data_IF_338648777674
#
_entry.id   IF_338648777674
#
_cell.length_a   1.000
_cell.length_b   1.000
_cell.length_c   1.000
_cell.angle_alpha   90.00
_cell.angle_beta   90.00
_cell.angle_gamma   90.00
#
_symmetry.space_group_name_H-M   'P 1'
#
loop_
_entity.id
_entity.type
_entity.pdbx_description
1 polymer ?
#
# COMPACT_ATOMS: atom_id res chain seq x y z
N UNK A 1 12.72 12.09 63.30
CA UNK A 1 11.81 11.42 62.71
C UNK A 1 12.38 11.46 61.24
N UNK A 2 12.28 10.09 60.71
CA UNK A 2 12.76 9.87 59.14
C UNK A 2 11.43 10.30 58.89
N UNK A 3 11.18 11.06 57.60
CA UNK A 3 10.00 10.45 56.96
C UNK A 3 10.51 9.85 55.87
N UNK A 4 9.57 8.92 55.76
CA UNK A 4 9.42 7.81 54.53
C UNK A 4 9.26 8.72 53.38
N UNK A 5 9.59 9.34 52.78
CA UNK A 5 9.46 10.07 51.52
C UNK A 5 9.06 8.59 51.18
N UNK A 6 7.81 8.35 50.53
CA UNK A 6 7.07 7.43 49.50
C UNK A 6 7.90 7.84 48.03
N UNK A 7 8.88 7.40 47.81
CA UNK A 7 9.45 7.61 46.56
C UNK A 7 8.29 6.97 45.30
N UNK A 8 7.70 8.34 45.02
CA UNK A 8 7.00 7.91 43.45
C UNK A 8 7.38 7.67 42.74
N UNK A 9 7.68 6.06 42.02
CA UNK A 9 8.04 5.90 41.06
C UNK A 9 7.81 7.01 39.48
N UNK A 10 8.76 7.45 39.84
CA UNK A 10 8.57 8.84 38.42
C UNK A 10 7.84 8.24 37.40
N UNK A 11 8.23 7.29 36.46
CA UNK A 11 8.09 6.58 35.40
C UNK A 11 7.01 5.01 36.07
N UNK A 12 5.56 5.51 35.94
CA UNK A 12 4.55 4.28 35.99
C UNK A 12 4.35 3.16 35.32
N UNK A 13 4.79 3.50 34.10
CA UNK A 13 4.74 1.81 33.20
C UNK A 13 6.36 1.35 33.40
N UNK A 14 6.07 0.07 33.57
CA UNK A 14 6.95 -0.85 33.72
C UNK A 14 7.09 -1.55 32.59
N UNK A 15 8.33 -1.71 32.06
CA UNK A 15 8.80 -2.22 30.85
C UNK A 15 8.93 -4.07 31.19
N UNK A 16 8.36 -4.67 29.98
CA UNK A 16 7.91 -5.79 30.16
C UNK A 16 9.42 -6.66 29.70
N UNK A 17 9.36 -7.80 29.04
CA UNK A 17 10.49 -8.67 28.82
C UNK A 17 11.26 -8.91 27.39
N UNK A 18 10.88 -7.45 26.84
CA UNK A 18 11.48 -6.76 25.94
C UNK A 18 11.66 -5.28 26.20
N UNK A 19 11.69 -5.08 26.92
CA UNK A 19 12.10 -3.64 27.83
C UNK A 19 10.95 -2.36 27.12
N UNK A 20 9.82 -2.91 26.54
CA UNK A 20 9.00 -1.75 26.10
C UNK A 20 7.75 -1.75 27.26
N UNK A 21 7.78 -0.46 28.01
CA UNK A 21 7.16 -0.24 28.77
C UNK A 21 5.49 0.38 28.60
N UNK A 22 4.72 -0.73 29.57
CA UNK A 22 3.43 -1.01 30.01
C UNK A 22 3.19 -0.31 31.12
N UNK A 23 1.22 -0.51 30.73
CA UNK A 23 0.60 0.12 32.41
C UNK A 23 -0.32 -0.90 31.60
N UNK A 24 -0.77 -1.36 32.94
CA UNK A 24 -1.92 -2.87 33.23
C UNK A 24 -2.57 -3.05 31.99
N UNK A 25 -1.27 -3.37 31.32
CA UNK A 25 -1.61 -4.28 29.78
C UNK A 25 -1.89 -3.45 28.67
N UNK A 26 -1.91 -1.98 29.05
CA UNK A 26 -1.74 -0.71 27.17
C UNK A 26 -0.72 -0.02 27.74
N UNK A 27 -0.42 -0.37 26.64
CA UNK A 27 1.26 0.59 26.01
C UNK A 27 1.33 1.62 26.12
N UNK A 28 2.45 2.31 26.83
CA UNK A 28 2.63 3.59 27.24
C UNK A 28 3.44 4.33 26.12
N UNK A 29 3.85 5.62 25.84
CA UNK A 29 4.18 6.57 25.52
C UNK A 29 5.11 7.65 26.14
N UNK A 30 6.05 8.17 25.71
CA UNK A 30 6.46 9.25 25.67
C UNK A 30 5.86 10.56 25.19
N UNK A 31 5.80 11.74 26.05
CA UNK A 31 5.62 12.62 25.36
C UNK A 31 6.34 14.41 25.35
N UNK A 32 6.64 14.63 24.22
CA UNK A 32 7.10 15.98 24.60
C UNK A 32 6.38 17.47 24.33
N UNK A 33 6.55 18.32 24.20
CA UNK A 33 5.99 19.57 23.11
C UNK A 33 6.64 20.33 22.05
N UNK A 34 6.31 20.69 21.06
CA UNK A 34 6.96 21.71 20.37
C UNK A 34 5.80 22.85 19.19
N UNK A 35 7.37 23.60 18.95
CA UNK A 35 6.21 24.69 17.99
C UNK A 35 7.20 25.20 17.18
N UNK A 36 7.03 24.86 16.01
CA UNK A 36 7.98 25.18 14.56
C UNK A 36 7.26 26.17 14.19
N UNK A 37 6.11 26.00 13.88
CA UNK A 37 5.24 26.97 13.48
C UNK A 37 5.54 26.60 11.48
N UNK A 38 5.52 25.28 11.24
CA UNK A 38 5.38 24.37 9.92
C UNK A 38 4.22 24.16 9.79
N UNK A 39 4.37 23.37 8.29
CA UNK A 39 2.82 23.20 7.55
C UNK A 39 2.64 21.90 8.11
N UNK A 40 3.53 20.92 8.09
CA UNK A 40 3.95 19.92 9.19
C UNK A 40 4.00 18.38 7.59
N UNK A 41 4.44 17.35 8.19
CA UNK A 41 4.34 16.52 6.94
C UNK A 41 3.22 15.55 6.61
N UNK A 42 2.03 16.34 7.24
CA UNK A 42 0.61 15.99 6.44
C UNK A 42 -0.07 16.65 5.72
N UNK A 43 0.82 18.15 5.18
CA UNK A 43 0.35 18.58 4.32
C UNK A 43 -0.68 19.43 4.77
N UNK A 44 -1.29 20.10 6.55
CA UNK A 44 -2.63 21.10 6.92
C UNK A 44 -2.23 22.22 7.32
N UNK A 45 -1.98 22.90 5.67
CA UNK A 45 -2.26 24.11 5.42
C UNK A 45 -1.85 24.31 3.98
N UNK A 46 -2.51 25.60 3.16
CA UNK A 46 -2.31 25.58 1.82
C UNK A 46 -1.29 25.16 0.79
N UNK A 47 -1.61 25.06 -0.22
CA UNK A 47 -0.40 23.87 -1.22
C UNK A 47 0.64 24.79 -1.28
N UNK A 48 2.05 24.23 -1.80
CA UNK A 48 2.79 25.48 -2.33
C UNK A 48 3.23 26.49 -1.09
N UNK A 49 2.71 26.95 0.24
CA UNK A 49 3.27 27.40 1.23
C UNK A 49 3.41 25.90 2.81
N UNK A 50 4.32 26.71 3.31
CA UNK A 50 5.18 26.05 4.83
C UNK A 50 4.27 26.39 5.77
N UNK A 51 3.22 27.92 5.55
CA UNK A 51 2.27 28.36 6.79
C UNK A 51 1.11 27.14 6.94
N UNK A 52 1.45 26.75 8.34
CA UNK A 52 0.00 25.75 8.70
C UNK A 52 -1.51 26.64 8.65
N UNK A 53 -2.35 25.90 8.50
CA UNK A 53 -4.05 26.18 8.99
C UNK A 53 -3.77 26.39 10.23
N UNK A 54 -4.68 27.52 10.84
CA UNK A 54 -4.70 27.68 11.92
C UNK A 54 -5.36 26.58 12.81
N UNK A 55 -5.99 25.98 12.53
CA UNK A 55 -6.42 25.38 13.54
C UNK A 55 -5.39 23.80 14.18
N UNK A 56 -4.44 23.78 12.95
CA UNK A 56 -3.10 23.17 13.24
C UNK A 56 -2.49 23.59 14.00
N UNK A 57 -2.40 24.61 14.40
CA UNK A 57 -1.10 24.82 15.59
C UNK A 57 -2.12 25.19 16.59
N UNK A 58 -3.32 25.70 16.43
CA UNK A 58 -4.32 25.85 17.75
C UNK A 58 -4.81 24.60 18.40
N UNK A 59 -5.10 24.05 17.47
CA UNK A 59 -5.87 22.27 18.25
C UNK A 59 -4.92 21.49 19.36
N UNK A 60 -5.47 20.59 19.58
CA UNK A 60 -4.47 18.88 20.00
C UNK A 60 -3.76 18.15 18.45
N UNK A 61 -3.49 18.59 18.02
CA UNK A 61 -2.26 18.11 17.02
C UNK A 61 -1.09 16.95 17.37
N UNK A 62 -0.56 16.41 16.87
CA UNK A 62 0.48 15.95 17.17
C UNK A 62 1.74 15.55 15.80
N UNK A 63 3.25 15.39 16.34
CA UNK A 63 4.05 14.62 15.44
C UNK A 63 4.53 13.38 16.45
N UNK A 64 4.01 12.17 15.70
CA UNK A 64 4.77 11.24 16.50
C UNK A 64 6.00 10.75 16.22
N UNK A 65 7.00 9.84 16.41
CA UNK A 65 8.01 9.35 16.27
C UNK A 65 7.94 8.67 14.97
N UNK A 66 9.12 9.02 13.84
CA UNK A 66 9.13 8.57 12.42
C UNK A 66 8.37 6.96 12.16
N UNK A 67 9.03 6.18 12.62
CA UNK A 67 8.49 4.70 12.47
C UNK A 67 6.66 4.51 12.52
N UNK A 68 6.26 5.31 14.03
CA UNK A 68 5.06 5.09 14.24
C UNK A 68 3.93 5.72 12.94
N UNK A 69 4.96 6.87 12.46
CA UNK A 69 4.24 7.87 11.69
C UNK A 69 4.21 7.46 10.30
N UNK A 70 4.93 6.53 10.11
CA UNK A 70 4.74 5.71 8.63
C UNK A 70 4.38 4.13 8.71
N UNK A 71 4.11 4.06 9.75
CA UNK A 71 4.01 2.35 9.75
C UNK A 71 5.06 1.55 9.46
N UNK A 72 6.17 2.20 9.97
CA UNK A 72 7.48 1.97 10.15
C UNK A 72 8.82 1.61 8.28
N UNK A 73 7.99 2.33 7.89
CA UNK A 73 8.73 3.33 6.74
C UNK A 73 9.42 4.28 6.95
N UNK A 74 9.88 5.02 6.05
CA UNK A 74 10.97 6.27 6.56
C UNK A 74 10.41 7.52 5.97
N UNK A 75 9.09 7.80 5.26
CA UNK A 75 8.22 8.58 4.96
C UNK A 75 8.37 9.85 5.84
N UNK A 76 8.69 11.06 4.81
CA UNK A 76 8.50 12.20 6.41
C UNK A 76 7.32 12.96 5.84
N UNK A 77 6.59 12.59 5.07
CA UNK A 77 5.41 13.32 3.84
C UNK A 77 4.38 12.19 3.40
N UNK A 78 3.00 12.70 3.78
CA UNK A 78 1.90 12.11 3.95
C UNK A 78 2.33 10.53 4.15
N UNK A 79 2.71 10.17 5.48
CA UNK A 79 2.84 9.06 5.93
C UNK A 79 1.71 8.29 6.69
N UNK A 80 1.50 7.23 6.52
CA UNK A 80 0.96 6.32 6.69
C UNK A 80 -0.25 6.49 7.97
N UNK A 81 0.06 7.10 9.43
CA UNK A 81 -0.59 7.61 10.26
C UNK A 81 -1.38 8.99 10.31
N UNK A 82 -0.87 9.72 8.81
CA UNK A 82 -1.74 11.06 8.71
C UNK A 82 -3.27 11.06 8.99
N UNK A 83 -3.99 12.10 9.49
CA UNK A 83 -5.33 12.07 9.92
C UNK A 83 -5.91 10.95 10.33
N UNK A 84 -4.62 10.06 11.46
CA UNK A 84 -5.47 8.94 12.32
C UNK A 84 -5.38 10.22 13.83
N UNK A 85 -5.99 9.74 14.35
CA UNK A 85 -6.24 10.20 15.88
C UNK A 85 -5.85 9.23 16.60
N UNK A 86 -5.25 9.49 18.50
CA UNK A 86 -4.58 8.64 19.11
C UNK A 86 -4.98 9.69 20.24
N UNK A 87 -5.70 8.57 21.36
CA UNK A 87 -6.07 8.83 22.41
C UNK A 87 -4.88 8.41 23.59
N UNK A 88 -4.55 9.60 24.13
CA UNK A 88 -3.66 9.79 25.53
C UNK A 88 -4.21 9.95 26.91
N UNK A 89 -3.52 9.12 27.64
CA UNK A 89 -4.45 9.28 29.05
C UNK A 89 -3.01 9.14 29.97
N UNK A 90 -2.72 10.13 30.78
CA UNK A 90 -1.61 10.23 31.44
C UNK A 90 -1.87 9.07 32.73
N UNK A 91 -0.47 8.03 33.05
CA UNK A 91 0.04 7.91 34.05
C UNK A 91 -0.15 8.21 35.60
N UNK A 92 0.07 9.47 35.87
CA UNK A 92 0.52 9.81 36.73
C UNK A 92 2.12 10.15 36.85
N UNK A 93 3.12 9.62 35.56
CA UNK A 93 4.35 9.17 35.80
C UNK A 93 4.97 10.69 34.59
N UNK A 94 6.02 10.18 34.42
CA UNK A 94 7.00 11.48 34.11
C UNK A 94 8.68 10.84 33.73
N UNK A 95 9.64 10.90 32.57
CA UNK A 95 10.49 10.79 33.04
C UNK A 95 11.68 11.89 33.97
N UNK A 96 12.03 11.24 34.42
CA UNK A 96 12.91 12.30 35.84
C UNK A 96 14.15 13.41 35.29
N UNK A 97 13.55 14.48 35.72
CA UNK A 97 13.99 15.65 35.16
C UNK A 97 13.91 16.30 33.90
N UNK A 98 13.00 15.37 33.10
CA UNK A 98 12.22 15.75 31.62
C UNK A 98 10.86 16.05 31.85
N UNK A 99 10.44 16.04 32.96
CA UNK A 99 8.22 16.18 33.29
C UNK A 99 8.39 16.48 34.54
N UNK A 100 7.03 16.59 34.72
CA UNK A 100 6.49 16.29 35.66
C UNK A 100 4.85 15.45 35.90
N UNK A 101 4.38 14.87 36.91
CA UNK A 101 3.16 14.80 36.74
C UNK A 101 2.30 15.49 36.48
N UNK A 102 1.16 15.28 35.95
CA UNK A 102 0.10 16.01 35.30
C UNK A 102 -0.99 16.48 36.86
N UNK A 103 -1.73 17.15 36.97
CA UNK A 103 -2.99 17.46 37.83
C UNK A 103 -3.78 16.73 37.89
N UNK A 104 -4.20 15.71 36.88
CA UNK A 104 -5.60 14.80 36.90
C UNK A 104 -5.15 13.82 35.82
N UNK A 105 -5.46 13.26 35.31
CA UNK A 105 -5.66 11.94 34.49
C UNK A 105 -6.17 12.00 33.33
N UNK A 106 -6.56 12.52 33.05
CA UNK A 106 -8.10 12.98 31.69
C UNK A 106 -7.47 12.88 30.87
N UNK A 107 -8.75 11.88 29.58
CA UNK A 107 -7.59 11.86 28.40
C UNK A 107 -7.96 12.58 27.49
N UNK A 108 -7.05 12.97 26.38
CA UNK A 108 -7.31 13.82 25.32
C UNK A 108 -7.11 13.19 23.79
N UNK A 109 -7.36 13.52 22.86
CA UNK A 109 -7.70 12.88 21.35
C UNK A 109 -7.03 13.72 20.97
N UNK A 110 -5.68 13.48 19.89
CA UNK A 110 -4.79 14.16 19.36
C UNK A 110 -4.42 13.81 17.86
N UNK A 111 -5.19 14.47 16.80
CA UNK A 111 -4.82 14.42 15.57
C UNK A 111 -3.13 14.58 14.71
N UNK A 112 -2.76 13.47 14.05
CA UNK A 112 -1.55 13.50 13.96
C UNK A 112 -1.52 14.05 12.30
N UNK A 113 -0.79 15.62 12.48
CA UNK A 113 -0.70 15.89 11.42
C UNK A 113 1.04 16.48 11.18
N UNK A 114 1.98 16.15 11.34
CA UNK A 114 3.46 16.17 11.53
C UNK A 114 4.11 15.03 11.45
N UNK A 115 5.41 14.28 11.74
CA UNK A 115 6.03 13.73 11.95
C UNK A 115 7.39 14.19 12.57
N UNK A 116 7.78 13.16 13.81
CA UNK A 116 9.20 13.90 15.01
C UNK A 116 10.04 12.35 14.23
N UNK A 117 10.87 12.96 13.34
CA UNK A 117 11.89 12.54 12.59
C UNK A 117 13.34 12.29 13.87
N UNK A 118 13.90 10.85 13.37
CA UNK A 118 14.94 10.41 14.17
C UNK A 118 16.30 11.16 14.42
N UNK A 119 16.80 12.10 13.20
CA UNK A 119 17.98 12.75 12.98
C UNK A 119 18.27 13.40 14.32
N UNK A 120 16.86 14.10 14.39
CA UNK A 120 17.40 15.47 15.10
C UNK A 120 16.86 15.15 16.80
N UNK A 121 15.43 14.21 17.05
CA UNK A 121 15.11 13.56 17.91
C UNK A 121 15.20 12.21 18.35
N UNK A 122 16.93 11.98 18.39
CA UNK A 122 16.69 10.63 18.69
C UNK A 122 16.95 10.20 20.17
N UNK A 123 16.42 10.78 21.28
CA UNK A 123 16.22 10.66 22.47
C UNK A 123 14.81 10.49 22.85
N UNK A 124 14.06 11.35 21.96
CA UNK A 124 12.85 10.19 22.29
C UNK A 124 12.33 9.82 21.20
N UNK A 125 12.27 10.04 19.46
CA UNK A 125 11.58 9.54 18.38
C UNK A 125 12.24 9.02 17.40
N UNK A 126 13.78 7.93 18.57
CA UNK A 126 14.73 7.48 17.86
C UNK A 126 14.58 5.69 17.20
N UNK A 127 13.27 5.61 17.77
CA UNK A 127 12.74 3.63 17.80
C UNK A 127 13.35 3.71 16.12
N UNK A 128 13.81 2.58 15.87
CA UNK A 128 13.95 1.96 14.26
C UNK A 128 13.36 1.09 13.68
N UNK A 129 11.62 0.32 14.94
CA UNK A 129 10.81 -0.25 14.57
C UNK A 129 9.27 0.55 14.86
N UNK A 130 8.22 0.09 14.18
CA UNK A 130 6.82 0.32 14.48
C UNK A 130 6.59 -0.05 15.81
N UNK A 131 5.67 0.74 16.82
CA UNK A 131 5.00 -0.08 17.90
C UNK A 131 4.10 -1.41 17.76
N UNK A 132 4.15 -2.23 18.79
CA UNK A 132 3.30 -3.41 18.18
C UNK A 132 3.63 -4.33 17.08
N UNK A 133 5.01 -4.31 16.36
CA UNK A 133 5.46 -5.17 15.65
C UNK A 133 6.51 -6.21 16.54
N UNK A 134 5.28 -6.63 17.35
CA UNK A 134 5.70 -7.85 18.09
C UNK A 134 5.61 -8.97 16.67
N UNK A 135 6.97 -10.00 16.60
CA UNK A 135 6.95 -11.27 16.50
C UNK A 135 5.57 -12.34 16.15
N UNK A 136 4.78 -11.79 15.47
CA UNK A 136 3.21 -12.46 14.67
C UNK A 136 4.34 -12.69 13.30
N UNK A 137 4.73 -11.85 12.74
CA UNK A 137 5.40 -12.65 11.85
C UNK A 137 6.10 -13.40 12.10
N UNK A 138 6.59 -13.85 13.14
CA UNK A 138 7.68 -14.81 13.60
C UNK A 138 6.63 -16.32 13.91
N UNK A 139 5.37 -15.27 14.45
CA UNK A 139 4.34 -17.07 15.12
C UNK A 139 3.30 -17.57 14.24
N UNK A 140 3.35 -16.22 12.98
CA UNK A 140 2.56 -17.08 11.91
C UNK A 140 3.83 -17.67 10.93
N UNK A 141 4.92 -17.32 10.95
CA UNK A 141 6.17 -18.27 10.34
C UNK A 141 6.36 -19.20 11.01
N UNK A 142 6.51 -19.48 12.10
CA UNK A 142 6.67 -20.70 13.14
C UNK A 142 5.43 -21.66 12.93
N UNK A 143 4.66 -20.65 13.37
CA UNK A 143 3.62 -22.20 12.92
C UNK A 143 2.91 -22.49 11.72
N UNK A 144 2.68 -21.70 10.63
CA UNK A 144 2.70 -22.02 9.05
C UNK A 144 3.99 -22.80 8.43
N UNK A 145 5.57 -22.57 9.34
CA UNK A 145 6.91 -23.28 8.99
C UNK A 145 6.68 -24.81 9.54
N UNK A 146 6.01 -24.62 10.85
CA UNK A 146 6.19 -25.95 11.30
C UNK A 146 5.06 -26.72 11.01
N UNK A 147 4.13 -26.21 10.41
CA UNK A 147 2.56 -27.12 10.27
C UNK A 147 3.00 -27.69 8.84
N UNK A 148 4.09 -26.37 7.89
CA UNK A 148 3.97 -27.27 6.48
C UNK A 148 5.08 -28.08 6.59
N UNK A 149 6.40 -27.70 7.49
CA UNK A 149 7.37 -28.53 7.23
C UNK A 149 6.97 -30.02 8.22
N UNK A 150 6.74 -30.21 9.22
CA UNK A 150 5.90 -31.06 9.40
C UNK A 150 4.88 -31.96 8.80
N UNK A 151 3.76 -31.17 7.88
CA UNK A 151 2.85 -32.00 7.21
C UNK A 151 3.70 -32.75 6.07
N UNK A 152 4.09 -31.53 5.27
CA UNK A 152 5.01 -32.30 4.19
C UNK A 152 5.73 -33.01 4.68
N UNK A 153 7.02 -33.08 5.30
CA UNK A 153 8.03 -33.80 5.84
C UNK A 153 7.50 -35.06 6.34
N UNK A 154 6.64 -34.82 7.37
CA UNK A 154 6.05 -36.12 8.08
C UNK A 154 5.53 -37.26 6.93
N UNK A 155 4.41 -36.40 6.08
CA UNK A 155 3.74 -37.12 4.92
C UNK A 155 4.26 -37.74 3.85
N UNK A 156 5.50 -36.85 3.26
CA UNK A 156 6.56 -37.57 1.97
C UNK A 156 7.63 -38.61 3.01
N UNK A 157 8.07 -38.53 4.58
CA UNK A 157 9.04 -39.49 4.92
C UNK A 157 7.91 -40.41 5.69
N UNK A 158 6.87 -40.66 6.33
CA UNK A 158 5.54 -41.89 6.20
C UNK A 158 5.80 -42.33 4.66
N UNK A 159 4.62 -41.72 4.34
CA UNK A 159 4.03 -41.93 2.84
C UNK A 159 5.20 -42.55 1.75
N UNK A 160 5.85 -42.29 1.23
CA UNK A 160 7.64 -42.40 0.52
C UNK A 160 8.18 -43.49 0.76
N UNK A 161 8.85 -42.75 2.22
CA UNK A 161 10.03 -43.30 2.99
C UNK A 161 9.08 -45.27 3.99
N UNK A 162 7.52 -44.88 4.52
CA UNK A 162 7.57 -46.69 4.44
C UNK A 162 7.22 -47.60 3.38
N UNK A 163 6.51 -46.36 2.47
CA UNK A 163 6.01 -47.30 1.33
C UNK A 163 7.07 -47.88 0.66
N UNK A 164 7.94 -46.96 0.50
CA UNK A 164 9.83 -47.41 -0.61
C UNK A 164 10.41 -48.40 0.49
N UNK A 165 10.13 -48.39 1.64
CA UNK A 165 11.06 -48.90 2.75
C UNK A 165 10.40 -50.23 2.72
N UNK A 166 8.90 -50.46 3.05
CA UNK A 166 7.87 -51.48 2.80
C UNK A 166 8.24 -52.46 1.70
N UNK A 167 8.42 -51.68 0.48
CA UNK A 167 8.07 -52.21 -0.51
C UNK A 167 9.53 -52.91 -1.17
N UNK A 168 10.45 -52.25 -1.04
CA UNK A 168 12.04 -52.64 -0.74
C UNK A 168 11.99 -53.77 0.51
N UNK A 169 11.81 -53.41 1.42
CA UNK A 169 11.89 -54.87 2.63
C UNK A 169 10.68 -55.44 2.37
N UNK A 170 9.83 -56.09 1.80
CA UNK A 170 9.28 -57.49 1.03
C UNK A 170 10.08 -57.62 0.80
N UNK A 171 10.19 -56.92 -0.85
CA UNK A 171 11.64 -57.23 -2.13
C UNK A 171 12.96 -57.99 -1.71
N UNK A 172 13.36 -57.28 -0.62
CA UNK A 172 14.97 -57.55 0.01
C UNK A 172 14.36 -58.66 0.89
N UNK A 173 13.23 -58.65 1.91
CA UNK A 173 13.49 -60.00 2.55
C UNK A 173 12.67 -61.25 1.41
N UNK A 174 11.68 -60.83 0.41
CA UNK A 174 12.17 -62.34 -0.87
C UNK A 174 13.24 -62.51 -1.55
N UNK A 175 13.90 -61.90 -1.35
CA UNK A 175 15.47 -62.43 -2.04
C UNK A 175 16.27 -62.68 -1.04
N UNK A 176 16.21 -62.30 0.29
CA UNK A 176 17.19 -62.33 1.52
C UNK A 176 16.18 -63.59 2.06
N UNK A 177 14.77 -64.22 2.12
CA UNK A 177 14.45 -65.03 2.76
C UNK A 177 15.13 -66.23 2.05
N UNK A 178 15.31 -65.91 0.36
CA UNK A 178 15.80 -67.26 -0.81
C UNK A 178 17.22 -67.10 -0.41
N UNK A 179 18.14 -66.16 0.28
CA UNK A 179 19.56 -66.27 0.71
C UNK A 179 19.94 -66.71 1.99
N UNK A 180 18.69 -66.36 3.41
CA UNK A 180 18.82 -66.67 4.38
C UNK A 180 18.26 -67.74 4.94
N UNK A 181 17.99 -68.70 4.23
CA UNK A 181 17.55 -69.82 4.09
C UNK A 181 19.47 -70.41 3.95
N UNK A 182 20.53 -69.78 3.98
CA UNK A 182 21.42 -69.85 3.95
C UNK A 182 22.50 -69.31 4.94
N UNK A 183 22.36 -68.88 6.08
CA UNK A 183 22.84 -68.04 6.97
C UNK A 183 22.27 -66.73 8.19
N UNK A 184 22.55 -67.60 9.16
CA UNK A 184 22.00 -67.24 10.78
C UNK A 184 23.03 -65.98 10.82
N UNK A 185 22.71 -64.66 10.87
CA UNK A 185 23.31 -64.08 12.40
C UNK A 185 22.08 -62.69 12.52
N UNK A 186 21.93 -62.84 13.93
CA UNK A 186 21.69 -61.53 14.51
C UNK A 186 22.33 -60.02 14.72
N UNK A 187 21.25 -59.36 15.62
CA UNK A 187 21.71 -57.94 16.72
C UNK A 187 21.89 -57.03 16.04
N UNK A 188 22.23 -55.41 16.60
CA UNK A 188 21.08 -54.91 17.65
C UNK A 188 20.84 -53.71 17.34
N UNK A 189 20.04 -52.39 17.76
CA UNK A 189 19.75 -51.55 18.17
C UNK A 189 20.54 -50.24 18.62
N UNK A 190 20.56 -48.99 18.47
CA UNK A 190 20.74 -47.55 18.95
C UNK A 190 20.07 -46.24 18.34
N UNK A 191 19.58 -45.74 18.47
CA UNK A 191 19.14 -44.35 19.20
C UNK A 191 19.70 -43.31 18.97
N UNK A 192 18.94 -42.17 19.25
CA UNK A 192 18.53 -41.17 19.02
C UNK A 192 19.53 -40.04 19.68
N UNK A 193 20.08 -38.60 19.03
CA UNK A 193 20.47 -37.47 19.85
C UNK A 193 20.17 -36.31 19.55
N UNK A 194 19.32 -35.84 20.21
CA UNK A 194 18.72 -34.51 19.96
C UNK A 194 19.56 -33.29 20.59
N UNK A 195 19.70 -32.37 19.33
CA UNK A 195 19.62 -31.06 19.66
C UNK A 195 18.62 -30.02 19.93
N UNK A 196 19.28 -28.88 21.17
CA UNK A 196 18.20 -28.02 21.41
C UNK A 196 19.11 -26.78 20.89
N UNK A 197 18.27 -25.98 20.40
CA UNK A 197 18.83 -24.47 20.02
C UNK A 197 18.21 -23.59 20.66
N UNK A 198 19.14 -22.43 21.75
CA UNK A 198 18.17 -21.37 21.66
C UNK A 198 18.92 -20.19 21.31
N UNK A 199 17.97 -19.62 19.79
CA UNK A 199 18.17 -18.20 19.52
C UNK A 199 17.82 -17.45 20.34
N UNK A 200 18.22 -16.04 20.37
CA UNK A 200 17.86 -15.04 21.22
C UNK A 200 16.95 -14.45 20.06
N UNK A 201 15.76 -13.08 20.89
CA UNK A 201 15.04 -12.42 20.43
C UNK A 201 15.41 -10.96 19.83
N UNK A 202 15.76 -10.76 18.25
CA UNK A 202 15.87 -9.50 18.46
C UNK A 202 15.09 -8.48 19.59
N UNK A 203 15.70 -7.56 19.97
CA UNK A 203 14.84 -6.26 21.03
C UNK A 203 14.03 -5.90 19.72
N UNK A 204 12.69 -5.49 20.75
CA UNK A 204 11.73 -4.72 20.15
C UNK A 204 12.22 -3.23 20.26
N UNK A 205 11.51 -2.15 19.35
CA UNK A 205 12.53 -1.03 19.14
C UNK A 205 11.57 -0.21 20.12
N UNK A 206 12.25 0.40 21.38
CA UNK A 206 12.01 1.46 21.99
C UNK A 206 12.75 2.51 22.31
N UNK A 207 13.12 3.62 22.79
CA UNK A 207 13.08 5.18 22.96
C UNK A 207 14.33 4.92 24.09
N UNK A 208 15.07 5.74 24.06
CA UNK A 208 15.90 6.30 25.52
C UNK A 208 15.63 5.65 26.49
N UNK A 209 14.05 6.14 26.79
CA UNK A 209 13.16 6.31 27.85
C UNK A 209 12.37 4.61 28.09
N UNK A 210 12.45 3.83 27.20
CA UNK A 210 11.62 2.69 26.98
C UNK A 210 10.63 2.67 26.68
N UNK A 211 10.07 3.50 25.90
CA UNK A 211 8.52 3.68 25.04
C UNK A 211 8.51 3.35 23.46
N UNK A 212 7.81 2.40 23.06
CA UNK A 212 7.72 1.77 21.66
C UNK A 212 7.30 2.98 20.94
N UNK A 213 6.63 4.45 21.43
CA UNK A 213 6.57 5.70 20.35
C UNK A 213 6.30 6.70 21.41
N UNK A 214 6.50 7.70 20.88
CA UNK A 214 6.51 9.02 21.19
C UNK A 214 5.82 9.91 20.23
N UNK A 215 5.09 10.64 20.92
CA UNK A 215 4.15 11.83 20.98
C UNK A 215 4.82 13.15 21.17
N UNK A 216 5.25 14.05 19.85
CA UNK A 216 5.27 15.23 20.13
C UNK A 216 4.44 16.33 20.16
N UNK A 217 3.87 17.06 20.95
CA UNK A 217 2.98 17.75 20.98
C UNK A 217 2.65 19.09 20.58
N UNK A 218 1.72 19.64 20.00
CA UNK A 218 1.44 21.05 19.40
C UNK A 218 1.47 22.09 20.40
N UNK A 219 2.23 22.73 20.79
CA UNK A 219 1.82 23.86 21.87
C UNK A 219 2.31 25.30 21.23
N UNK A 220 2.13 25.35 19.94
CA UNK A 220 2.40 26.94 19.52
C UNK A 220 1.31 28.05 20.63
N UNK A 221 0.25 27.97 20.69
CA UNK A 221 -0.71 28.71 21.40
C UNK A 221 -1.48 28.14 22.83
N UNK A 222 -0.21 27.71 23.18
CA UNK A 222 -0.13 26.69 24.93
C UNK A 222 -1.13 25.94 25.14
N UNK A 223 -2.22 25.16 24.21
CA UNK A 223 -3.04 24.44 24.67
C UNK A 223 -2.54 22.82 25.24
N UNK A 224 -1.07 22.92 25.04
CA UNK A 224 -0.77 21.58 26.06
C UNK A 224 -0.49 22.14 27.66
N UNK A 225 0.05 23.46 27.49
CA UNK A 225 0.52 24.47 28.73
C UNK A 225 -0.82 24.11 29.45
N UNK A 226 -2.05 24.76 29.09
CA UNK A 226 -3.55 24.53 29.18
C UNK A 226 -3.89 23.44 29.87
N UNK A 227 -3.19 22.21 29.56
CA UNK A 227 -3.72 21.01 30.17
C UNK A 227 -3.01 20.67 31.46
N UNK A 228 -1.87 21.79 32.00
CA UNK A 228 -0.94 21.58 32.93
C UNK A 228 0.32 20.02 32.56
N UNK A 229 0.06 19.70 31.22
CA UNK A 229 1.13 18.68 30.78
C UNK A 229 2.60 19.16 30.81
N UNK A 230 3.46 18.70 31.61
CA UNK A 230 4.98 18.95 31.05
C UNK A 230 5.37 17.81 30.87
N UNK A 231 5.61 17.10 29.78
CA UNK A 231 5.56 15.35 29.20
C UNK A 231 5.46 14.43 29.92
N UNK A 232 4.02 14.24 30.09
CA UNK A 232 4.12 13.13 31.11
C UNK A 232 4.15 11.82 30.39
N UNK A 233 4.09 10.53 30.98
CA UNK A 233 4.27 9.33 30.53
C UNK A 233 2.35 9.31 30.43
N UNK A 234 2.13 8.59 29.24
CA UNK A 234 0.58 8.05 29.17
C UNK A 234 0.44 6.96 28.40
N UNK A 235 -0.49 6.20 28.66
CA UNK A 235 -1.21 4.85 27.95
C UNK A 235 -1.45 5.69 26.79
N UNK A 236 -1.42 4.93 25.67
CA UNK A 236 -2.33 5.59 24.38
C UNK A 236 -2.90 4.55 23.13
N UNK A 237 -3.72 4.86 23.08
CA UNK A 237 -4.97 4.03 21.75
C UNK A 237 -5.30 5.15 20.13
N UNK A 238 -5.25 4.50 19.30
CA UNK A 238 -5.41 4.37 18.10
C UNK A 238 -6.93 4.50 18.29
N UNK A 239 -7.63 5.39 17.89
CA UNK A 239 -9.18 6.31 18.10
C UNK A 239 -10.17 6.66 16.94
N UNK A 240 -11.17 6.88 16.75
CA UNK A 240 -12.11 7.77 15.69
C UNK A 240 -11.67 8.71 16.41
N UNK A 241 -11.46 9.94 15.32
CA UNK A 241 -11.18 11.17 15.50
C UNK A 241 -12.85 11.44 15.53
N UNK A 242 -12.99 12.87 16.25
CA UNK A 242 -14.16 13.71 16.71
C UNK A 242 -14.44 14.06 15.38
N UNK A 243 -15.35 14.43 15.41
CA UNK A 243 -16.20 15.30 14.37
C UNK A 243 -15.20 16.57 13.63
N UNK A 244 -15.00 17.30 14.29
CA UNK A 244 -13.81 18.54 14.55
C UNK A 244 -12.48 18.37 14.03
N UNK A 245 -12.03 17.26 14.49
CA UNK A 245 -10.58 17.52 13.92
C UNK A 245 -10.38 16.39 12.72
N UNK A 246 -11.64 15.36 12.20
CA UNK A 246 -12.33 14.56 11.34
C UNK A 246 -12.04 15.43 10.32
N UNK A 247 -12.80 16.73 10.62
CA UNK A 247 -13.25 18.10 9.38
C UNK A 247 -11.98 18.78 9.04
N UNK A 248 -11.20 18.96 10.16
CA UNK A 248 -10.20 19.36 9.83
C UNK A 248 -9.24 18.60 9.02
N UNK A 249 -9.19 17.42 8.85
CA UNK A 249 -8.55 16.41 8.17
C UNK A 249 -8.32 16.67 6.63
N UNK A 250 -9.85 17.62 6.35
CA UNK A 250 -10.45 17.31 5.10
C UNK A 250 -9.70 18.23 4.34
N UNK A 251 -9.33 19.28 5.04
CA UNK A 251 -8.42 20.04 4.29
C UNK A 251 -6.95 20.14 3.97
N UNK A 252 -6.28 19.15 4.61
CA UNK A 252 -5.00 18.92 4.78
C UNK A 252 -4.70 18.28 3.27
N UNK A 253 -3.36 18.20 2.02
CA UNK A 253 -3.09 17.78 1.27
C UNK A 253 -3.39 16.01 1.23
N UNK A 254 -2.22 15.57 2.12
CA UNK A 254 -2.04 14.09 2.56
C UNK A 254 -3.89 13.56 2.63
N UNK A 255 -4.96 14.04 2.91
CA UNK A 255 -6.37 13.60 2.88
C UNK A 255 -6.44 13.47 1.33
N UNK A 256 -6.58 14.54 0.65
CA UNK A 256 -6.73 13.87 -0.48
C UNK A 256 -5.63 13.08 -1.56
N UNK A 257 -4.80 12.64 -0.81
CA UNK A 257 -4.04 11.39 -1.15
C UNK A 257 -4.61 9.70 -0.40
N UNK A 258 -4.75 10.20 0.59
CA UNK A 258 -5.52 9.13 1.06
C UNK A 258 -7.20 8.41 1.17
N UNK A 259 -7.76 9.10 0.46
CA UNK A 259 -9.07 9.18 -0.60
C UNK A 259 -8.44 8.37 -1.66
N UNK A 260 -7.20 8.38 -2.31
CA UNK A 260 -6.57 7.52 -3.43
C UNK A 260 -6.32 6.24 -3.25
N UNK A 261 -5.25 6.45 -1.57
CA UNK A 261 -4.36 5.32 -1.36
C UNK A 261 -5.04 4.34 -0.65
N UNK A 262 -6.40 4.60 -0.02
CA UNK A 262 -6.86 3.14 0.33
C UNK A 262 -7.47 2.20 -0.17
N UNK A 263 -7.44 2.44 -1.13
CA UNK A 263 -7.45 1.43 -2.65
C UNK A 263 -6.15 1.30 -3.10
N UNK A 264 -5.26 -0.03 -2.77
CA UNK A 264 -3.42 -0.13 -3.03
C UNK A 264 -3.23 -0.46 -4.41
N UNK A 265 -4.17 0.22 -4.96
CA UNK A 265 -4.07 -0.07 -6.42
C UNK A 265 -3.53 1.13 -6.96
N UNK A 266 -2.01 0.96 -7.24
CA UNK A 266 -1.38 2.21 -7.96
C UNK A 266 -1.70 2.94 -9.07
N UNK A 267 -3.07 3.24 -9.18
CA UNK A 267 -3.83 3.94 -10.27
C UNK A 267 -3.84 4.90 -10.03
N UNK A 268 -3.15 5.80 -11.38
CA UNK A 268 -3.36 7.69 -11.55
C UNK A 268 -4.76 7.95 -11.67
N UNK A 269 -5.09 8.71 -10.74
CA UNK A 269 -6.34 9.18 -10.95
C UNK A 269 -6.50 10.60 -10.86
N UNK A 270 -6.98 11.75 -11.55
CA UNK A 270 -7.68 12.99 -11.33
C UNK A 270 -8.73 13.41 -10.71
N UNK A 271 -9.26 14.43 -9.88
CA UNK A 271 -10.35 14.67 -9.07
C UNK A 271 -10.98 13.43 -9.37
N UNK A 272 -10.32 12.15 -8.83
CA UNK A 272 -11.37 10.97 -7.81
C UNK A 272 -11.79 9.93 -9.45
N UNK A 273 -11.40 10.28 -10.51
CA UNK A 273 -11.64 9.54 -11.93
C UNK A 273 -10.41 8.80 -12.26
N UNK A 274 -10.57 7.99 -13.04
CA UNK A 274 -9.41 7.06 -12.99
C UNK A 274 -8.38 7.37 -14.46
N UNK A 275 -6.76 7.57 -14.63
CA UNK A 275 -6.47 7.95 -15.19
C UNK A 275 -6.14 6.91 -16.40
N UNK A 276 -5.95 7.08 -17.51
CA UNK A 276 -5.24 6.81 -18.66
C UNK A 276 -4.85 7.43 -19.67
N UNK A 277 -3.64 6.62 -20.52
CA UNK A 277 -2.88 7.11 -21.11
C UNK A 277 -3.51 6.91 -22.61
N UNK A 278 -3.38 8.12 -23.62
CA UNK A 278 -3.75 7.73 -25.11
C UNK A 278 -2.13 7.81 -25.85
N UNK A 279 -2.12 7.16 -26.83
CA UNK A 279 -1.08 7.25 -28.19
C UNK A 279 -1.90 7.58 -29.31
N UNK A 280 -1.65 7.53 -30.88
CA UNK A 280 -2.25 7.72 -31.93
C UNK A 280 -1.76 6.13 -32.89
N UNK A 281 -3.18 6.03 -33.68
CA UNK A 281 -2.42 5.12 -34.50
C UNK A 281 -3.28 5.57 -35.83
N UNK A 282 -2.56 5.17 -37.27
CA UNK A 282 -3.33 5.45 -38.49
C UNK A 282 -3.62 3.72 -39.04
N UNK A 283 -5.08 3.33 -38.55
CA UNK A 283 -4.37 2.30 -39.17
C UNK A 283 -5.95 1.80 -39.77
N UNK A 284 -5.55 1.65 -41.47
CA UNK A 284 -6.57 0.97 -42.42
C UNK A 284 -7.33 -0.29 -42.20
N UNK A 285 -7.04 -0.70 -41.53
CA UNK A 285 -7.05 -2.22 -41.53
C UNK A 285 -8.54 -2.63 -40.70
N UNK A 286 -9.62 -3.57 -40.71
CA UNK A 286 -10.58 -3.59 -39.86
C UNK A 286 -10.09 -3.78 -38.55
N UNK A 287 -10.26 -3.09 -38.09
CA UNK A 287 -10.44 -3.53 -36.50
C UNK A 287 -10.97 -4.30 -35.58
N UNK A 288 -9.84 -5.20 -34.48
CA UNK A 288 -10.47 -6.34 -33.91
C UNK A 288 -11.86 -6.42 -33.10
N UNK A 289 -12.70 -5.33 -33.71
CA UNK A 289 -14.29 -5.42 -33.56
C UNK A 289 -14.79 -5.85 -34.59
N UNK A 290 -14.15 -6.40 -36.23
CA UNK A 290 -14.51 -6.36 -37.15
C UNK A 290 -15.80 -5.72 -37.63
N UNK A 291 -15.55 -4.37 -37.38
CA UNK A 291 -16.69 -3.15 -37.68
C UNK A 291 -16.48 -2.97 -39.13
N UNK A 292 -17.45 -2.89 -40.21
CA UNK A 292 -17.97 -2.77 -41.54
C UNK A 292 -17.57 -4.25 -42.92
N UNK A 293 -17.87 -3.93 -43.97
CA UNK A 293 -17.97 -5.14 -44.43
C UNK A 293 -17.33 -6.03 -44.75
N UNK A 294 -17.02 -7.45 -44.65
CA UNK A 294 -16.56 -8.45 -45.01
C UNK A 294 -15.36 -8.49 -45.85
N UNK A 295 -14.06 -7.48 -45.49
CA UNK A 295 -12.70 -7.35 -46.33
C UNK A 295 -11.54 -6.96 -44.91
N UNK A 296 -10.58 -6.70 -45.88
CA UNK A 296 -9.66 -6.50 -44.99
C UNK A 296 -8.91 -4.83 -44.80
N UNK A 297 -10.21 -4.17 -45.43
CA UNK A 297 -9.97 -2.59 -45.46
C UNK A 297 -10.87 -2.09 -44.52
N UNK A 298 -10.41 -1.23 -43.73
CA UNK A 298 -11.37 -0.26 -43.04
C UNK A 298 -12.31 0.04 -44.34
N UNK A 299 -13.66 0.59 -43.34
CA UNK A 299 -14.62 1.00 -43.81
C UNK A 299 -14.53 2.46 -43.70
N UNK A 300 -14.78 3.68 -44.97
CA UNK A 300 -14.88 4.86 -44.51
C UNK A 300 -15.49 6.02 -42.95
N UNK A 301 -16.21 5.02 -42.65
CA UNK A 301 -16.83 5.85 -40.87
C UNK A 301 -15.48 4.99 -40.27
N UNK A 302 -14.84 4.24 -40.12
CA UNK A 302 -14.11 3.62 -39.49
C UNK A 302 -12.71 4.33 -39.28
N UNK A 303 -12.25 5.39 -40.10
CA UNK A 303 -11.39 6.04 -40.40
C UNK A 303 -11.43 7.53 -39.99
N UNK A 304 -13.08 7.82 -39.89
CA UNK A 304 -13.52 9.21 -39.92
C UNK A 304 -13.68 9.89 -38.22
N UNK A 305 -14.29 8.45 -37.97
CA UNK A 305 -14.89 8.38 -36.70
C UNK A 305 -13.92 8.70 -35.47
N UNK A 306 -14.41 9.20 -34.36
CA UNK A 306 -13.82 8.96 -33.05
C UNK A 306 -14.27 7.53 -32.56
N UNK A 307 -12.69 6.57 -32.65
CA UNK A 307 -12.33 5.29 -32.54
C UNK A 307 -11.09 5.25 -31.65
N UNK A 308 -11.14 4.08 -31.17
CA UNK A 308 -9.84 3.61 -29.39
C UNK A 308 -9.97 2.33 -29.78
N UNK A 309 -8.65 2.34 -29.66
CA UNK A 309 -7.99 0.61 -29.46
C UNK A 309 -7.48 0.83 -28.10
N UNK A 310 -8.00 -0.22 -26.84
CA UNK A 310 -7.65 0.06 -26.03
C UNK A 310 -7.06 -0.50 -25.80
N UNK A 311 -6.11 -0.89 -24.70
CA UNK A 311 -5.08 -2.34 -24.01
C UNK A 311 -5.95 -3.57 -24.13
N UNK A 312 -5.75 -4.36 -24.34
CA UNK A 312 -5.93 -5.89 -24.02
C UNK A 312 -6.87 -6.35 -23.18
N UNK A 313 -6.00 -6.12 -21.65
CA UNK A 313 -7.08 -6.54 -20.43
C UNK A 313 -8.68 -5.48 -20.26
N UNK A 314 -8.44 -4.24 -21.02
CA UNK A 314 -9.81 -3.63 -20.92
C UNK A 314 -10.39 -4.17 -22.08
N UNK A 315 -9.43 -4.35 -23.31
CA UNK A 315 -10.31 -5.15 -24.74
C UNK A 315 -11.25 -5.70 -24.20
N UNK A 316 -11.15 -7.45 -23.60
CA UNK A 316 -11.51 -8.51 -23.42
C UNK A 316 -11.38 -8.57 -21.90
N UNK A 317 -11.52 -8.08 -21.14
CA UNK A 317 -11.47 -8.40 -19.77
C UNK A 317 -10.54 -9.47 -18.70
N UNK A 318 -9.12 -9.26 -19.72
CA UNK A 318 -7.75 -10.68 -19.27
C UNK A 318 -8.01 -11.79 -20.25
N UNK A 319 -9.11 -11.58 -20.92
CA UNK A 319 -9.10 -12.61 -22.29
C UNK A 319 -8.12 -12.79 -23.38
N UNK A 320 -7.85 -13.70 -23.81
CA UNK A 320 -6.36 -14.00 -24.96
C UNK A 320 -7.01 -13.52 -26.52
N UNK A 321 -8.53 -13.07 -26.64
CA UNK A 321 -8.92 -12.86 -27.93
C UNK A 321 -8.36 -11.51 -28.33
N UNK A 322 -7.49 -11.54 -29.46
CA UNK A 322 -7.11 -10.46 -30.63
C UNK A 322 -8.38 -9.97 -31.44
N UNK A 323 -9.49 -10.60 -31.38
CA UNK A 323 -10.57 -10.29 -32.30
C UNK A 323 -11.89 -10.62 -31.05
N UNK A 324 -12.73 -9.73 -31.80
CA UNK A 324 -14.28 -9.79 -30.69
C UNK A 324 -14.16 -9.97 -29.37
N UNK A 325 -13.52 -8.82 -28.78
CA UNK A 325 -13.28 -8.95 -27.12
C UNK A 325 -14.89 -8.08 -26.87
N UNK A 326 -14.86 -8.34 -25.15
CA UNK A 326 -16.16 -7.90 -24.47
C UNK A 326 -16.61 -6.75 -24.57
N UNK A 327 -15.55 -5.99 -24.82
CA UNK A 327 -15.78 -4.31 -24.58
C UNK A 327 -15.88 -3.87 -26.43
N UNK A 328 -15.75 -4.88 -27.35
CA UNK A 328 -16.26 -4.57 -28.78
C UNK A 328 -17.56 -3.66 -28.84
N UNK A 329 -17.66 -2.42 -29.43
CA UNK A 329 -18.40 -1.52 -29.72
C UNK A 329 -18.87 -0.74 -28.58
N UNK A 330 -18.58 -1.33 -27.40
CA UNK A 330 -18.25 0.34 -26.39
C UNK A 330 -18.10 1.39 -26.39
N UNK A 331 -18.89 2.49 -25.55
CA UNK A 331 -18.04 3.48 -25.85
C UNK A 331 -17.30 4.20 -24.58
N UNK A 332 -16.06 5.16 -24.43
CA UNK A 332 -14.97 5.47 -23.35
C UNK A 332 -15.41 7.06 -23.86
N UNK A 333 -15.64 7.86 -22.75
CA UNK A 333 -15.67 9.02 -22.73
C UNK A 333 -13.72 9.67 -22.14
N UNK A 334 -13.32 10.42 -23.03
CA UNK A 334 -11.96 10.85 -22.65
C UNK A 334 -12.08 12.29 -22.55
N UNK A 335 -11.86 12.52 -20.76
CA UNK A 335 -11.72 14.12 -20.50
C UNK A 335 -10.19 14.54 -20.38
N UNK A 336 -9.33 15.05 -21.20
CA UNK A 336 -8.26 15.57 -20.55
C UNK A 336 -8.09 16.70 -19.67
N UNK A 337 -6.71 15.80 -18.98
CA UNK A 337 -6.17 16.78 -17.98
C UNK A 337 -5.78 17.98 -18.45
N UNK A 338 -5.93 18.60 -17.47
CA UNK A 338 -4.57 19.95 -17.43
C UNK A 338 -3.40 20.43 -16.67
N UNK A 339 -3.71 18.97 -15.79
CA UNK A 339 -2.34 18.92 -15.21
C UNK A 339 -1.91 17.69 -15.50
N UNK A 340 -0.79 16.75 -15.29
CA UNK A 340 -0.21 15.39 -15.61
C UNK A 340 -0.91 15.03 -14.18
N UNK A 341 -1.55 14.11 -14.60
CA UNK A 341 -2.29 13.59 -13.59
C UNK A 341 -1.16 12.81 -12.29
N UNK A 342 -1.84 12.98 -11.56
CA UNK A 342 -0.79 14.12 -10.34
C UNK A 342 0.59 12.76 -9.86
N UNK A 343 1.77 13.62 -10.58
CA UNK A 343 3.13 12.50 -10.39
C UNK A 343 3.04 12.01 -8.75
N UNK A 344 3.01 10.35 -8.53
CA UNK A 344 3.14 9.84 -7.16
C UNK A 344 4.62 10.22 -7.12
N UNK A 345 5.10 11.06 -5.96
CA UNK A 345 5.91 11.65 -5.36
C UNK A 345 6.31 10.28 -4.79
N UNK A 346 7.84 9.47 -5.26
CA UNK A 346 8.36 8.62 -5.29
C UNK A 346 9.51 8.92 -5.57
N UNK A 347 10.34 9.31 -5.00
CA UNK A 347 12.22 9.56 -5.67
C UNK A 347 12.30 7.93 -6.47
N UNK A 348 11.85 7.66 -7.82
CA UNK A 348 12.57 7.00 -8.81
C UNK A 348 13.27 7.44 -9.74
N UNK A 349 14.62 7.47 -9.78
CA UNK A 349 15.59 7.05 -11.25
C UNK A 349 14.91 6.23 -12.35
N UNK A 350 14.09 6.04 -12.49
CA UNK A 350 13.92 4.80 -13.78
C UNK A 350 12.22 5.91 -14.74
N UNK A 351 11.36 6.49 -13.95
CA UNK A 351 10.36 6.72 -14.82
C UNK A 351 10.97 7.96 -16.08
N UNK A 352 10.29 7.51 -17.27
CA UNK A 352 10.46 8.47 -18.40
C UNK A 352 8.96 9.10 -18.27
N UNK A 353 9.94 10.75 -18.28
CA UNK A 353 8.37 11.80 -18.54
C UNK A 353 7.63 11.76 -19.67
N UNK A 354 6.26 11.35 -18.98
CA UNK A 354 4.84 11.45 -20.87
C UNK A 354 5.31 12.66 -21.73
N UNK A 355 5.65 12.55 -22.95
CA UNK A 355 5.93 13.73 -23.97
C UNK A 355 5.02 14.04 -24.40
N UNK A 356 3.26 14.04 -23.90
CA UNK A 356 2.80 15.18 -24.46
C UNK A 356 2.39 16.32 -24.36
N UNK A 357 1.74 17.14 -25.35
CA UNK A 357 1.26 18.78 -24.86
C UNK A 357 0.34 18.48 -24.51
N UNK A 358 -0.15 19.93 -23.78
CA UNK A 358 -1.66 19.94 -23.25
C UNK A 358 -2.41 19.97 -24.03
N UNK A 359 -3.89 19.62 -24.24
CA UNK A 359 -4.54 19.83 -25.24
C UNK A 359 -5.39 21.05 -25.72
N UNK A 360 -5.11 21.98 -26.84
CA UNK A 360 -6.07 22.91 -26.64
C UNK A 360 -7.39 23.49 -26.34
N UNK A 361 -7.83 22.06 -26.62
CA UNK A 361 -9.53 22.05 -25.80
C UNK A 361 -9.41 20.84 -24.43
N UNK A 362 -10.13 21.24 -23.18
CA UNK A 362 -10.41 20.12 -22.36
C UNK A 362 -11.86 19.99 -22.38
N UNK A 363 -12.54 19.87 -23.74
CA UNK A 363 -14.06 19.20 -24.16
C UNK A 363 -13.40 17.87 -24.14
N UNK A 364 -14.71 17.22 -23.06
CA UNK A 364 -14.19 15.43 -22.96
C UNK A 364 -15.08 14.92 -24.38
N UNK A 365 -14.58 14.18 -24.96
CA UNK A 365 -14.69 13.54 -26.35
C UNK A 365 -15.23 11.66 -26.25
N UNK A 366 -16.37 11.20 -26.48
CA UNK A 366 -16.91 10.19 -26.28
C UNK A 366 -16.17 9.46 -27.84
N UNK A 367 -15.45 8.03 -27.38
CA UNK A 367 -14.39 6.83 -28.55
C UNK A 367 -15.91 5.94 -28.25
N UNK A 368 -15.42 5.04 -29.83
CA UNK A 368 -15.91 3.77 -29.59
C UNK A 368 -14.92 2.64 -29.27
N UNK A 369 -15.15 1.50 -28.89
CA UNK A 369 -14.08 0.35 -29.24
C UNK A 369 -14.39 -0.03 -30.33
N UNK A 370 -13.39 -0.36 -31.20
CA UNK A 370 -13.43 -0.80 -32.40
C UNK A 370 -12.41 -1.88 -32.81
N UNK A 371 -11.15 -1.57 -32.10
CA UNK A 371 -9.96 -2.47 -31.97
C UNK A 371 -9.31 -3.01 -30.85
N UNK A 372 -7.97 -3.37 -30.95
CA UNK A 372 -7.52 -3.42 -29.79
C UNK A 372 -6.19 -3.25 -29.81
N UNK A 373 -5.42 -2.15 -29.25
CA UNK A 373 -3.75 -2.20 -28.94
C UNK A 373 -2.99 -3.57 -28.64
N UNK A 374 -2.26 -4.23 -28.89
CA UNK A 374 -1.83 -5.47 -29.12
C UNK A 374 -0.48 -5.32 -28.06
N UNK A 375 -0.40 -6.02 -27.07
CA UNK A 375 1.03 -6.30 -26.08
C UNK A 375 2.16 -5.76 -26.44
N UNK A 376 2.30 -6.17 -27.98
CA UNK A 376 3.24 -6.47 -28.70
C UNK A 376 4.19 -5.27 -29.40
N UNK A 377 2.98 -4.27 -30.44
CA UNK A 377 3.10 -3.76 -30.56
C UNK A 377 3.87 -2.08 -30.18
N UNK A 378 3.13 -1.70 -29.40
CA UNK A 378 3.17 -0.65 -29.00
C UNK A 378 3.58 -0.97 -26.93
N UNK A 379 4.57 -0.41 -26.63
CA UNK A 379 5.16 -0.46 -25.02
C UNK A 379 3.97 0.35 -24.20
N UNK A 380 2.98 0.91 -24.98
CA UNK A 380 1.80 1.16 -24.04
C UNK A 380 0.96 0.41 -24.04
N UNK A 381 0.56 -0.05 -24.81
CA UNK A 381 -0.40 -1.17 -24.73
C UNK A 381 -0.28 -2.76 -24.15
N UNK A 382 1.23 -3.15 -23.93
CA UNK A 382 1.59 -3.79 -22.74
C UNK A 382 1.54 -3.80 -21.36
N UNK A 383 -0.15 -3.95 -20.79
CA UNK A 383 0.08 -3.99 -19.27
C UNK A 383 1.11 -5.13 -19.01
N UNK A 384 1.93 -5.02 -18.71
CA UNK A 384 2.77 -6.30 -18.06
C UNK A 384 2.27 -7.01 -16.57
N UNK A 385 1.86 -8.44 -16.89
CA UNK A 385 1.96 -8.99 -15.55
C UNK A 385 3.13 -8.78 -15.11
N UNK A 386 3.87 -8.60 -13.93
CA UNK A 386 5.21 -8.08 -13.60
C UNK A 386 5.42 -9.22 -13.40
N UNK A 387 5.99 -10.19 -14.39
CA UNK A 387 6.89 -11.31 -13.53
C UNK A 387 7.85 -11.21 -12.58
N UNK A 388 8.08 -11.15 -11.52
CA UNK A 388 8.81 -11.31 -10.56
C UNK A 388 8.36 -11.00 -9.00
N UNK A 389 7.33 -12.52 -8.39
CA UNK A 389 7.40 -12.71 -7.10
C UNK A 389 7.48 -14.51 -7.15
N UNK A 390 8.60 -14.93 -7.18
CA UNK A 390 9.19 -16.24 -6.79
C UNK A 390 7.57 -17.06 -6.11
N UNK A 391 7.12 -18.13 -6.88
CA UNK A 391 6.43 -19.39 -6.02
C UNK A 391 6.47 -19.60 -5.03
N UNK A 392 6.19 -19.13 -3.67
CA UNK A 392 6.13 -19.48 -2.35
C UNK A 392 5.01 -18.53 -1.18
N UNK A 393 4.72 -17.48 -2.15
CA UNK A 393 3.28 -16.75 -1.00
C UNK A 393 2.25 -16.47 -1.64
N UNK A 394 2.10 -17.38 -2.95
CA UNK A 394 0.98 -17.00 -3.71
C UNK A 394 -0.28 -17.26 -2.84
N UNK A 395 -0.18 -18.09 -2.03
CA UNK A 395 -1.81 -19.06 -1.44
C UNK A 395 -2.34 -17.76 -0.75
N UNK A 396 -1.76 -16.71 0.13
CA UNK A 396 -2.09 -15.72 1.11
C UNK A 396 -2.34 -14.48 0.26
N UNK A 397 -1.85 -14.14 -1.02
CA UNK A 397 -2.17 -13.29 -1.42
C UNK A 397 -3.29 -13.06 -2.17
N UNK A 398 -3.96 -14.36 -3.25
CA UNK A 398 -5.00 -14.71 -4.17
C UNK A 398 -6.33 -14.12 -3.42
N UNK A 399 -6.07 -13.56 -2.19
CA UNK A 399 -7.35 -12.63 -2.35
C UNK A 399 -7.19 -11.68 -1.87
N UNK A 400 -6.71 -10.96 -2.27
CA UNK A 400 -6.70 -9.38 -2.92
C UNK A 400 -6.65 -9.41 -4.32
N UNK A 401 -7.51 -8.50 -4.79
CA UNK A 401 -7.30 -8.11 -6.09
C UNK A 401 -6.02 -7.57 -6.50
N UNK A 402 -5.49 -8.83 -7.81
CA UNK A 402 -4.72 -8.15 -8.37
C UNK A 402 -4.72 -6.72 -9.59
N UNK A 403 -4.75 -5.96 -9.52
CA UNK A 403 -4.76 -4.65 -10.31
C UNK A 403 -3.17 -4.73 -11.02
N UNK A 404 -3.52 -4.57 -12.44
CA UNK A 404 -2.62 -4.65 -13.51
C UNK A 404 -2.49 -3.15 -13.97
N UNK A 405 -1.16 -2.83 -13.79
CA UNK A 405 -1.06 -1.63 -14.79
C UNK A 405 0.06 -1.61 -15.56
N UNK A 406 -0.02 -0.44 -17.05
CA UNK A 406 1.31 -0.10 -17.75
C UNK A 406 2.25 0.40 -17.07
N UNK A 407 3.53 -0.07 -17.27
CA UNK A 407 5.02 0.23 -17.19
C UNK A 407 5.27 2.07 -16.84
N UNK A 408 4.06 2.48 -17.46
CA UNK A 408 3.51 3.98 -16.82
C UNK A 408 2.81 4.35 -16.26
N UNK A 409 2.14 3.42 -15.15
CA UNK A 409 0.86 3.49 -14.03
C UNK A 409 0.26 3.61 -14.22
N UNK A 410 -0.72 3.43 -15.42
CA UNK A 410 -1.65 3.23 -16.02
C UNK A 410 -2.52 2.36 -15.96
N UNK A 411 -3.65 2.26 -15.81
CA UNK A 411 -4.50 1.16 -15.72
C UNK A 411 -4.91 0.53 -17.39
N UNK A 412 -5.64 1.76 -18.04
CA UNK A 412 -6.22 1.42 -19.33
C UNK A 412 -5.00 2.33 -20.14
N UNK A 413 -4.51 1.82 -21.34
CA UNK A 413 -4.45 3.04 -22.21
C UNK A 413 -5.54 2.47 -23.28
N UNK A 414 -5.21 4.26 -24.29
CA UNK A 414 -6.51 3.79 -25.76
C UNK A 414 -4.91 4.57 -26.46
N UNK A 415 -5.39 3.64 -27.71
CA UNK A 415 -4.87 4.07 -28.37
C UNK A 415 -5.59 5.01 -29.67
N UNK A 416 -5.17 6.42 -30.39
CA UNK A 416 -7.21 6.74 -31.20
C UNK A 416 -6.39 6.87 -32.17
N UNK A 417 -7.62 6.71 -32.97
CA UNK A 417 -7.43 6.39 -34.66
C UNK A 417 -7.59 8.32 -34.90
N UNK A 418 -6.61 8.44 -35.97
CA UNK A 418 -5.71 9.75 -36.25
C UNK A 418 -6.24 9.81 -37.87
N UNK A 419 -6.64 8.86 -38.55
CA UNK A 419 -6.56 8.61 -40.24
C UNK A 419 -6.81 9.93 -41.10
N UNK A 420 -7.97 10.34 -40.55
CA UNK A 420 -8.50 11.67 -41.08
C UNK A 420 -7.76 13.29 -40.78
N UNK A 421 -6.72 13.06 -39.24
CA UNK A 421 -6.06 13.97 -38.31
C UNK A 421 -7.74 14.79 -37.58
N UNK A 422 -8.03 13.58 -37.34
CA UNK A 422 -9.29 14.15 -36.02
C UNK A 422 -8.63 14.22 -34.92
N UNK A 423 -7.70 13.63 -34.64
CA UNK A 423 -7.03 14.16 -33.04
C UNK A 423 -6.06 15.51 -32.91
N UNK A 424 -5.65 15.54 -34.50
CA UNK A 424 -5.15 16.69 -34.56
C UNK A 424 -6.18 18.00 -34.73
N UNK A 425 -7.34 18.13 -35.05
CA UNK A 425 -8.35 18.87 -34.96
C UNK A 425 -8.60 19.60 -33.71
N UNK A 426 -8.66 18.12 -32.51
CA UNK A 426 -8.61 18.24 -31.22
C UNK A 426 -7.48 19.25 -30.56
N UNK A 427 -6.66 19.55 -31.53
CA UNK A 427 -4.98 19.37 -30.55
C UNK A 427 -4.72 18.85 -29.61
N UNK A 428 -5.49 17.16 -29.61
CA UNK A 428 -4.71 16.38 -28.89
C UNK A 428 -3.32 15.20 -29.30
N UNK A 429 -2.23 15.75 -28.36
CA UNK A 429 -0.95 15.12 -28.40
C UNK A 429 -0.78 13.99 -27.39
N UNK A 430 -1.31 13.06 -27.78
CA UNK A 430 -1.06 11.78 -26.63
C UNK A 430 -1.23 12.63 -25.18
N UNK A 431 -2.39 13.34 -25.02
CA UNK A 431 -3.18 14.01 -23.84
C UNK A 431 -3.03 12.59 -22.68
N UNK A 432 -2.24 12.85 -21.66
CA UNK A 432 -3.19 12.24 -20.41
C UNK A 432 -4.66 12.27 -20.27
N UNK A 433 -5.87 11.77 -20.03
CA UNK A 433 -6.83 11.59 -19.71
C UNK A 433 -7.46 10.85 -18.65
N UNK A 434 -8.64 11.63 -17.75
CA UNK A 434 -9.30 10.61 -17.24
C UNK A 434 -10.46 9.47 -18.21
N UNK A 435 -10.86 8.99 -17.43
CA UNK A 435 -11.71 8.22 -18.37
C UNK A 435 -12.97 7.44 -17.90
N UNK A 436 -14.37 7.17 -18.62
CA UNK A 436 -15.32 6.72 -17.74
C UNK A 436 -16.26 6.37 -18.93
N UNK A 437 -16.45 4.61 -18.84
CA UNK A 437 -17.81 3.75 -19.79
C UNK A 437 -18.86 4.55 -19.57
N UNK A 438 -19.81 4.95 -21.32
CA UNK A 438 -20.31 5.67 -21.01
C UNK A 438 -21.20 5.26 -21.92
N UNK A 439 -22.45 5.67 -22.43
CA UNK A 439 -23.79 5.29 -23.46
C UNK A 439 -23.04 5.63 -24.88
N UNK A 440 -23.17 4.96 -25.87
CA UNK A 440 -22.82 5.56 -27.20
C UNK A 440 -23.82 6.57 -27.75
N UNK A 441 -23.20 7.54 -28.07
CA UNK A 441 -24.23 8.93 -28.82
C UNK A 441 -24.88 8.20 -29.89
N UNK A 442 -25.91 8.64 -30.17
CA UNK A 442 -26.85 7.86 -31.22
C UNK A 442 -26.05 7.82 -32.73
N UNK A 443 -25.41 8.67 -33.01
CA UNK A 443 -24.75 8.22 -34.40
C UNK A 443 -23.70 6.95 -34.11
N UNK A 444 -22.58 7.17 -33.22
CA UNK A 444 -21.78 6.08 -32.79
C UNK A 444 -22.91 4.73 -32.61
N UNK A 445 -23.64 4.47 -31.90
CA UNK A 445 -24.61 3.53 -31.73
C UNK A 445 -25.24 2.68 -32.68
N UNK A 446 -25.84 3.71 -33.87
CA UNK A 446 -26.08 3.29 -35.07
C UNK A 446 -25.62 2.46 -36.04
N UNK A 447 -24.09 2.74 -35.52
CA UNK A 447 -22.54 1.88 -36.10
C UNK A 447 -22.67 0.85 -35.73
N UNK A 448 -22.88 0.47 -34.08
CA UNK A 448 -22.39 -0.76 -33.59
C UNK A 448 -22.86 -2.35 -34.21
N UNK A 449 -24.17 -2.02 -34.79
CA UNK A 449 -24.28 -3.21 -35.53
C UNK A 449 -23.60 -3.39 -36.66
N UNK A 450 -22.59 -3.00 -37.18
CA UNK A 450 -21.66 -2.86 -38.68
C UNK A 450 -20.76 -3.80 -37.85
N UNK A 451 -20.56 -3.73 -36.96
CA UNK A 451 -19.34 -5.20 -35.94
C UNK A 451 -19.67 -6.50 -35.55
N UNK A 452 -18.63 -7.10 -35.59
CA UNK A 452 -19.06 -8.14 -35.84
C UNK A 452 -19.14 -8.95 -33.93
#
# INVERSE_FOLDING_TARGET
>A
MYSAASLRAEQKCHPDSHGVRHLNGKSCASTTRYNDGHRGACGCGPPASDNPFQWNVHDLTTAPNQKFFDSGGDSQWCGAKCGRCVKLTPTGGFVQGEGSAPPNHQSHIFLITNDCPIAENRHWCGQSKPPGQRTVYVILFITVYVILFITVNVILFITVYVILFITMYFLLTDKISRWAAQTNCDVPHTRDDKLILHDPVPPDSHNDAGYEVHFDLQNAHGQINSLHWNNPEVTWELVNCPSSLAQHWNECECHRDEMFSRTRTCVRRYMGKTCASTTRYDDNRRGACGCGPHGEVAHNWTLSEYLTAPSQNYFDDGGNTHWCGNNCGSCVKLTPTDERCVRMTHTERGFVPFKGRPPTTTEPVIFMVTNNCPTKVAQWCGIEDKPGTSNFIIFLLLLLPHYQVNTHGYEVHFDLQNHVGQMDRLGWDNPEVTWEEVDCPPDLAARRPECE
#
